data_IF_278922541962
#
_entry.id   IF_278922541962
#
_cell.length_a   1.000
_cell.length_b   1.000
_cell.length_c   1.000
_cell.angle_alpha   90.00
_cell.angle_beta   90.00
_cell.angle_gamma   90.00
#
_symmetry.space_group_name_H-M   'P 1'
#
loop_
_entity.id
_entity.type
_entity.pdbx_description
1 polymer ?
#
# COMPACT_ATOMS: atom_id res chain seq x y z
N UNK A 1 12.10 14.60 -36.33
CA UNK A 1 11.94 14.14 -34.72
C UNK A 1 12.09 12.87 -34.57
N UNK A 2 13.22 12.62 -34.02
CA UNK A 2 13.26 11.47 -33.50
C UNK A 2 12.51 10.94 -32.63
N UNK A 3 11.82 9.40 -33.06
CA UNK A 3 10.97 8.45 -32.74
C UNK A 3 12.15 7.22 -31.42
N UNK A 4 13.13 7.09 -31.52
CA UNK A 4 14.06 6.60 -31.11
C UNK A 4 13.39 6.62 -29.50
N UNK A 5 12.64 5.22 -29.04
CA UNK A 5 12.63 5.07 -27.35
C UNK A 5 14.09 4.96 -27.06
N UNK A 6 14.46 5.84 -25.97
CA UNK A 6 16.17 6.08 -25.17
C UNK A 6 16.37 4.90 -24.93
N UNK A 7 17.44 4.40 -25.17
CA UNK A 7 18.18 3.26 -24.38
C UNK A 7 17.96 2.46 -23.78
N UNK A 8 17.19 1.09 -23.93
CA UNK A 8 15.80 0.16 -23.42
C UNK A 8 17.40 -0.37 -22.21
N UNK A 9 17.95 -1.01 -22.88
CA UNK A 9 19.60 -1.39 -21.90
C UNK A 9 20.26 -0.26 -21.49
N UNK A 10 20.49 0.15 -20.07
CA UNK A 10 21.77 0.54 -19.76
C UNK A 10 22.74 -0.32 -18.94
N UNK A 11 23.63 -0.03 -20.04
CA UNK A 11 25.07 -0.64 -19.41
C UNK A 11 25.80 -0.62 -18.22
N UNK A 12 25.80 0.33 -17.89
CA UNK A 12 26.18 1.16 -16.72
C UNK A 12 25.20 1.19 -15.15
N UNK A 13 25.86 1.15 -14.37
CA UNK A 13 24.53 0.92 -12.85
C UNK A 13 24.87 2.86 -12.85
N UNK A 14 23.34 3.29 -11.76
CA UNK A 14 23.45 4.57 -11.97
C UNK A 14 24.60 5.13 -11.21
N UNK A 15 24.91 6.33 -11.73
CA UNK A 15 26.32 7.13 -11.52
C UNK A 15 26.57 7.62 -9.47
N UNK A 16 24.97 8.05 -9.20
CA UNK A 16 24.72 8.34 -7.94
C UNK A 16 23.78 7.50 -7.29
N UNK A 17 24.39 6.26 -6.54
CA UNK A 17 23.76 5.17 -6.06
C UNK A 17 23.31 5.88 -4.30
N UNK A 18 22.27 5.55 -3.63
CA UNK A 18 22.13 5.69 -2.58
C UNK A 18 23.31 5.00 -1.64
N UNK A 19 23.56 5.51 -0.57
CA UNK A 19 24.03 4.46 0.22
C UNK A 19 23.21 3.67 1.10
N UNK A 20 22.43 4.49 1.61
CA UNK A 20 21.62 3.49 2.79
C UNK A 20 20.18 3.91 2.04
N UNK A 21 19.38 2.80 2.21
CA UNK A 21 18.10 2.80 2.60
C UNK A 21 16.88 3.90 2.69
N UNK A 22 16.45 4.25 2.30
CA UNK A 22 15.22 5.30 2.42
C UNK A 22 14.18 5.23 3.44
N UNK A 23 14.62 6.00 4.48
CA UNK A 23 13.91 5.50 5.86
C UNK A 23 13.03 6.77 6.17
N UNK A 24 11.47 6.63 6.74
CA UNK A 24 10.77 7.37 6.94
C UNK A 24 11.29 8.77 8.24
N UNK A 25 11.08 7.70 9.00
CA UNK A 25 11.87 8.25 10.79
C UNK A 25 12.83 8.88 10.93
N UNK A 26 13.95 8.71 9.85
CA UNK A 26 15.05 9.51 10.24
C UNK A 26 15.36 10.52 10.69
N UNK A 27 14.60 11.84 10.14
CA UNK A 27 14.43 13.02 10.76
C UNK A 27 13.46 13.40 11.35
N UNK A 28 11.81 12.24 11.07
CA UNK A 28 10.49 12.97 11.24
C UNK A 28 10.13 12.49 12.28
N UNK A 29 10.18 12.50 13.54
CA UNK A 29 9.46 11.34 14.97
C UNK A 29 8.43 11.72 15.35
N UNK A 30 7.37 12.11 14.82
CA UNK A 30 6.46 12.81 14.96
C UNK A 30 5.17 12.17 15.18
N UNK A 31 4.23 11.87 15.84
CA UNK A 31 3.50 10.74 16.72
C UNK A 31 2.44 10.14 15.34
N UNK A 32 2.55 11.54 14.69
CA UNK A 32 1.86 10.71 13.26
C UNK A 32 2.90 9.98 12.80
N UNK A 33 3.46 10.04 11.87
CA UNK A 33 4.80 9.15 11.48
C UNK A 33 4.69 8.07 12.41
N UNK A 34 4.87 7.95 13.76
CA UNK A 34 4.81 6.68 14.11
C UNK A 34 3.65 5.47 14.40
N UNK A 35 2.24 6.60 14.15
CA UNK A 35 1.50 5.65 13.79
C UNK A 35 1.09 5.12 12.93
N UNK A 36 1.52 5.96 11.78
CA UNK A 36 1.66 5.69 10.03
C UNK A 36 2.63 4.37 10.01
N UNK A 37 3.52 4.08 10.77
CA UNK A 37 4.45 3.45 10.89
C UNK A 37 4.11 2.02 11.59
N UNK A 38 3.10 2.10 12.46
CA UNK A 38 2.42 0.87 13.20
C UNK A 38 1.03 0.18 12.33
N UNK A 39 1.02 1.10 11.38
CA UNK A 39 0.04 0.36 10.56
C UNK A 39 0.06 -1.21 10.01
N UNK A 40 -0.27 -2.09 10.27
CA UNK A 40 -0.93 -3.27 10.07
C UNK A 40 -1.82 -3.33 8.80
N UNK A 41 -1.23 -4.05 7.72
CA UNK A 41 -2.07 -3.75 6.16
C UNK A 41 -2.81 -5.33 6.10
N UNK A 42 -3.76 -5.64 6.91
CA UNK A 42 -4.13 -6.58 6.44
C UNK A 42 -5.93 -7.07 5.76
N UNK A 43 -6.00 -8.00 5.48
CA UNK A 43 -7.52 -8.44 4.71
C UNK A 43 -6.90 -7.67 3.11
N UNK A 44 -5.78 -8.00 2.59
CA UNK A 44 -5.42 -7.44 1.05
C UNK A 44 -4.77 -8.35 0.66
N UNK A 45 -4.77 -8.78 -0.85
CA UNK A 45 -3.73 -9.16 -1.61
C UNK A 45 -2.35 -8.74 -1.38
N UNK A 46 -1.34 -9.74 -1.48
CA UNK A 46 0.00 -9.75 -1.54
C UNK A 46 0.68 -8.27 -2.71
N UNK A 47 -0.03 -8.35 -3.69
CA UNK A 47 -0.25 -7.46 -4.83
C UNK A 47 0.03 -5.72 -3.82
N UNK A 48 -1.27 -5.69 -3.21
CA UNK A 48 -2.07 -4.17 -2.45
C UNK A 48 -1.29 -4.47 -1.71
N UNK A 49 -1.10 -5.58 -0.70
CA UNK A 49 -0.07 -5.31 0.88
C UNK A 49 1.37 -4.62 0.24
N UNK A 50 1.89 -4.75 -0.64
CA UNK A 50 3.18 -4.42 -1.31
C UNK A 50 2.81 -3.16 -1.97
N UNK A 51 1.67 -2.60 -1.89
CA UNK A 51 1.48 -1.15 -2.90
C UNK A 51 1.03 -0.15 -1.70
N UNK A 52 0.71 -0.27 -0.41
CA UNK A 52 0.29 0.18 0.77
C UNK A 52 1.81 0.26 1.79
N UNK A 53 2.24 -1.05 1.89
CA UNK A 53 3.21 -0.96 2.40
C UNK A 53 4.25 0.35 2.03
N UNK A 54 4.74 0.40 0.38
CA UNK A 54 5.36 1.29 0.09
C UNK A 54 5.36 2.63 0.05
N UNK A 55 3.65 3.00 0.21
CA UNK A 55 3.52 3.95 0.49
C UNK A 55 3.67 4.75 1.83
N UNK A 56 3.19 3.49 2.56
CA UNK A 56 3.92 3.89 4.01
C UNK A 56 5.43 4.44 4.23
N UNK A 57 6.38 3.06 4.14
CA UNK A 57 7.51 3.49 3.44
C UNK A 57 8.29 4.45 3.28
N UNK A 58 7.59 5.17 1.69
CA UNK A 58 7.72 6.23 1.20
C UNK A 58 7.46 7.59 1.64
N UNK A 59 6.39 7.47 2.79
CA UNK A 59 5.46 8.74 3.20
C UNK A 59 4.53 9.37 1.98
N UNK A 60 4.03 8.57 1.31
CA UNK A 60 3.03 8.40 0.57
C UNK A 60 1.54 8.02 0.74
N UNK A 61 1.63 7.66 1.97
CA UNK A 61 0.37 7.08 2.49
C UNK A 61 -0.44 8.35 3.39
N UNK A 62 -1.84 8.63 2.82
CA UNK A 62 -2.51 9.65 3.16
C UNK A 62 -3.78 8.52 4.44
N UNK A 63 -4.19 8.84 4.89
CA UNK A 63 -4.86 8.69 5.60
C UNK A 63 -6.02 8.97 5.68
N UNK A 64 -7.17 8.64 6.01
CA UNK A 64 -8.71 9.37 5.85
C UNK A 64 -9.14 10.15 7.01
N UNK A 65 -9.75 11.31 6.73
CA UNK A 65 -10.35 12.12 7.91
C UNK A 65 -11.69 11.28 7.82
N UNK A 66 -12.50 10.61 7.27
CA UNK A 66 -13.56 10.40 7.76
C UNK A 66 -14.05 9.06 6.77
N UNK A 67 -14.71 8.37 7.59
CA UNK A 67 -15.26 7.00 6.79
C UNK A 67 -15.45 7.22 5.19
N UNK A 68 -15.12 6.05 4.24
CA UNK A 68 -15.24 5.87 3.29
C UNK A 68 -16.58 5.10 2.66
N UNK A 69 -17.07 5.44 2.05
CA UNK A 69 -18.30 4.49 1.60
C UNK A 69 -17.80 2.90 1.08
N UNK A 70 -18.11 2.06 1.60
CA UNK A 70 -18.28 -0.03 1.12
C UNK A 70 -19.06 -0.25 -0.09
N UNK A 71 -18.44 -0.20 -1.11
CA UNK A 71 -19.04 -1.28 -2.60
C UNK A 71 -19.87 -2.04 -2.17
N UNK A 72 -19.49 -2.92 -1.24
CA UNK A 72 -20.44 -3.85 -0.64
C UNK A 72 -21.82 -3.93 -0.14
N UNK A 73 -21.60 -3.47 0.86
CA UNK A 73 -22.67 -2.99 2.30
C UNK A 73 -23.50 -1.47 1.95
N UNK A 74 -22.38 -0.90 0.84
CA UNK A 74 -22.90 0.89 0.95
C UNK A 74 -22.94 1.93 2.06
N UNK A 75 -22.33 1.11 2.86
CA UNK A 75 -22.25 2.09 4.14
C UNK A 75 -20.42 2.58 4.34
N UNK A 76 -20.86 3.98 4.73
CA UNK A 76 -19.51 4.74 5.16
C UNK A 76 -18.75 3.65 6.32
N UNK A 77 -18.37 2.74 6.87
CA UNK A 77 -17.95 1.99 7.40
C UNK A 77 -16.14 1.59 7.04
N UNK A 78 -15.70 1.97 5.94
CA UNK A 78 -14.24 1.65 5.49
C UNK A 78 -13.54 3.19 6.69
N UNK A 79 -12.50 2.29 7.64
CA UNK A 79 -11.72 3.17 8.44
C UNK A 79 -10.52 3.13 7.67
N UNK A 80 -10.35 1.88 7.25
CA UNK A 80 -8.64 1.88 6.78
C UNK A 80 -8.40 2.45 5.22
N UNK A 81 -7.25 3.60 5.13
CA UNK A 81 -6.88 4.64 3.82
C UNK A 81 -6.63 3.46 2.46
N UNK A 82 -7.49 4.04 1.24
CA UNK A 82 -7.21 2.94 0.04
C UNK A 82 -7.93 1.35 -0.02
N UNK A 83 -8.84 1.32 0.85
CA UNK A 83 -9.68 0.16 1.00
C UNK A 83 -11.04 0.76 -0.02
N UNK A 84 -11.38 -0.27 -0.60
CA UNK A 84 -12.56 0.03 -1.22
C UNK A 84 -13.93 -0.93 -0.66
N UNK A 85 -13.62 -1.69 0.15
CA UNK A 85 -14.60 -2.88 0.93
C UNK A 85 -14.08 -2.79 2.09
N UNK A 86 -15.17 -2.96 2.84
CA UNK A 86 -15.04 -3.05 4.41
C UNK A 86 -14.57 -4.46 4.56
N UNK A 87 -13.77 -4.50 5.99
CA UNK A 87 -13.37 -5.54 6.99
C UNK A 87 -14.30 -6.87 6.77
N UNK A 88 -15.74 -6.20 7.60
CA UNK A 88 -16.82 -7.54 7.29
C UNK A 88 -16.75 -8.29 6.32
N UNK A 89 -17.30 -7.14 5.53
CA UNK A 89 -17.32 -7.25 3.59
C UNK A 89 -16.49 -8.53 3.35
N UNK A 90 -15.16 -7.94 3.33
CA UNK A 90 -14.05 -8.60 2.55
C UNK A 90 -13.84 -9.80 3.27
N UNK A 91 -14.21 -10.34 4.77
CA UNK A 91 -14.12 -11.50 5.70
C UNK A 91 -15.34 -12.48 5.04
N UNK A 92 -16.36 -11.56 4.76
CA UNK A 92 -17.78 -12.74 3.92
C UNK A 92 -17.78 -12.87 2.85
N UNK A 93 -16.89 -12.48 1.75
CA UNK A 93 -16.85 -12.75 0.65
C UNK A 93 -15.31 -13.16 0.47
N UNK A 94 -14.46 -13.41 0.68
CA UNK A 94 -13.24 -13.42 0.64
C UNK A 94 -12.47 -13.23 -0.31
N UNK A 95 -12.40 -11.54 -0.51
CA UNK A 95 -12.04 -10.59 -1.69
C UNK A 95 -11.56 -9.74 -0.33
N UNK A 96 -10.58 -9.33 -1.73
CA UNK A 96 -9.34 -8.04 -1.12
C UNK A 96 -9.80 -6.68 -0.86
N UNK A 97 -9.68 -6.11 -0.08
CA UNK A 97 -10.58 -5.11 1.14
C UNK A 97 -10.32 -3.92 0.02
N UNK A 98 -9.02 -4.15 -1.27
CA UNK A 98 -8.55 -2.99 -1.94
C UNK A 98 -9.05 -3.04 -3.60
N UNK A 99 -8.51 -4.61 -3.93
CA UNK A 99 -8.85 -4.99 -5.42
C UNK A 99 -10.23 -5.27 -5.95
N UNK A 100 -10.90 -5.92 -4.80
CA UNK A 100 -12.06 -6.63 -4.98
C UNK A 100 -11.81 -8.15 -5.80
N UNK A 101 -10.52 -8.79 -6.26
CA UNK A 101 -10.24 -9.70 -6.12
C UNK A 101 -10.14 -10.93 -5.01
N UNK A 102 -10.30 -12.20 -5.68
CA UNK A 102 -10.52 -12.98 -4.79
C UNK A 102 -8.68 -13.09 -3.99
N UNK A 103 -8.50 -13.46 -2.58
CA UNK A 103 -7.58 -13.42 -2.16
C UNK A 103 -7.58 -14.79 -1.76
N UNK A 104 -6.32 -15.23 -3.02
CA UNK A 104 -5.44 -16.54 -2.71
C UNK A 104 -4.48 -15.69 -1.25
N UNK A 105 -5.13 -16.94 -0.14
CA UNK A 105 -4.32 -16.98 0.84
C UNK A 105 -3.33 -17.53 0.66
N UNK A 106 -2.28 -16.90 0.51
CA UNK A 106 -1.10 -18.01 0.80
C UNK A 106 -0.33 -18.00 2.15
N UNK A 107 -1.07 -19.07 2.32
CA UNK A 107 -0.69 -19.32 4.17
C UNK A 107 0.82 -18.87 3.83
N UNK A 108 1.18 -18.30 5.06
CA UNK A 108 2.41 -18.43 5.38
C UNK A 108 2.60 -19.44 6.51
N UNK A 109 3.46 -20.53 6.21
CA UNK A 109 3.86 -21.91 7.11
C UNK A 109 4.25 -21.22 7.86
N UNK A 110 4.41 -22.08 9.25
CA UNK A 110 4.49 -22.42 10.14
C UNK A 110 5.97 -22.05 10.92
#
# INVERSE_FOLDING_TARGET
>A
MSTQKGNCNRSRPQKHQNRTAFKNDLHDKSHQTKLINSIEVSNVCDRCKKIIEWKIKYKKYKALKTPSKCIKCEEKTIKNAYHNICLPCAAQYEICSKCSDKIDITKEES
#
